data_IF_735331466269
#
_entry.id   IF_735331466269
#
_cell.length_a   1.000
_cell.length_b   1.000
_cell.length_c   1.000
_cell.angle_alpha   90.00
_cell.angle_beta   90.00
_cell.angle_gamma   90.00
#
_symmetry.space_group_name_H-M   'P 1'
#
loop_
_entity.id
_entity.type
_entity.pdbx_description
1 polymer ?
#
# COMPACT_ATOMS: atom_id res chain seq x y z
N UNK A 1 -26.03 12.05 4.65
CA UNK A 1 -24.96 11.28 3.89
C UNK A 1 -25.50 9.67 4.52
N UNK A 2 -25.58 8.68 3.74
CA UNK A 2 -25.75 7.08 3.93
C UNK A 2 -24.65 6.38 3.09
N UNK A 3 -24.45 5.53 3.81
CA UNK A 3 -23.18 4.73 3.72
C UNK A 3 -22.94 3.35 4.14
N UNK A 4 -22.76 2.58 3.04
CA UNK A 4 -22.44 1.15 3.04
C UNK A 4 -20.69 1.02 3.83
N UNK A 5 -20.97 -0.03 4.62
CA UNK A 5 -19.32 -0.98 5.11
C UNK A 5 -19.63 -2.66 3.86
N UNK A 6 -18.62 -2.57 2.89
CA UNK A 6 -18.49 -4.03 3.34
C UNK A 6 -16.89 -4.59 3.11
N UNK A 7 -16.69 -4.35 4.19
CA UNK A 7 -15.49 -5.31 5.10
C UNK A 7 -15.01 -6.80 4.77
N UNK A 8 -14.40 -7.50 3.73
CA UNK A 8 -14.12 -8.74 4.42
C UNK A 8 -12.42 -9.02 4.57
N UNK A 9 -12.01 -8.33 5.09
CA UNK A 9 -10.76 -8.50 5.64
C UNK A 9 -10.42 -9.40 7.00
N UNK A 10 -11.89 -10.11 7.30
CA UNK A 10 -11.47 -11.15 9.05
C UNK A 10 -11.93 -10.24 9.76
N UNK A 11 -11.69 -8.50 9.92
CA UNK A 11 -11.75 -7.72 11.18
C UNK A 11 -13.56 -7.69 11.88
N UNK A 12 -13.69 -7.69 12.89
CA UNK A 12 -15.19 -7.71 13.10
C UNK A 12 -15.89 -6.13 12.52
N UNK A 13 -16.81 -6.16 11.77
CA UNK A 13 -17.46 -4.54 11.48
C UNK A 13 -17.79 -3.56 12.27
N UNK A 14 -18.09 -4.25 13.83
CA UNK A 14 -18.12 -2.98 14.77
C UNK A 14 -16.87 -1.63 15.02
N UNK A 15 -16.11 -2.36 15.19
CA UNK A 15 -14.50 -1.96 15.27
C UNK A 15 -14.08 -0.94 13.97
N UNK A 16 -14.65 -1.46 12.77
CA UNK A 16 -14.75 0.27 11.84
C UNK A 16 -15.96 1.00 12.04
N UNK A 17 -17.18 0.39 12.54
CA UNK A 17 -18.30 1.55 12.62
C UNK A 17 -18.01 2.27 13.59
N UNK A 18 -17.59 1.68 14.74
CA UNK A 18 -17.20 2.72 15.82
C UNK A 18 -16.38 3.89 15.42
N UNK A 19 -14.88 3.43 14.20
CA UNK A 19 -13.87 5.03 13.74
C UNK A 19 -14.64 5.59 12.96
N UNK A 20 -15.76 4.96 11.69
CA UNK A 20 -16.19 5.58 10.75
C UNK A 20 -17.33 6.57 11.74
N UNK A 21 -17.95 6.61 12.57
CA UNK A 21 -18.70 7.28 13.10
C UNK A 21 -18.10 8.56 14.23
N UNK A 22 -16.47 8.23 14.58
CA UNK A 22 -16.13 8.96 15.38
C UNK A 22 -15.41 9.94 14.45
N UNK A 23 -15.13 9.64 12.92
CA UNK A 23 -14.63 10.34 11.90
C UNK A 23 -15.91 11.14 10.81
N UNK A 24 -16.96 10.51 11.08
CA UNK A 24 -17.64 11.32 10.55
C UNK A 24 -19.46 11.24 10.95
N UNK A 25 -19.26 11.91 12.15
CA UNK A 25 -20.21 12.33 13.21
C UNK A 25 -21.86 12.44 12.49
N UNK A 26 -21.96 13.46 11.43
CA UNK A 26 -23.24 13.65 10.73
C UNK A 26 -23.63 12.51 9.60
N UNK A 27 -23.06 10.93 9.07
CA UNK A 27 -22.91 10.31 8.13
C UNK A 27 -23.86 9.45 9.07
N UNK A 28 -25.07 8.68 8.68
CA UNK A 28 -25.36 7.13 8.20
C UNK A 28 -24.87 6.03 8.04
N UNK A 29 -23.96 5.24 8.72
CA UNK A 29 -22.83 4.04 8.63
C UNK A 29 -23.56 3.04 8.71
N UNK A 30 -24.25 1.71 7.94
CA UNK A 30 -24.29 0.54 8.20
C UNK A 30 -23.95 -0.52 7.97
N UNK A 31 -23.66 -1.50 8.32
CA UNK A 31 -22.99 -2.86 7.62
C UNK A 31 -23.30 -3.10 6.74
N UNK A 32 -22.83 -3.60 5.21
CA UNK A 32 -23.49 -4.30 3.98
C UNK A 32 -24.54 -5.57 4.07
N UNK A 33 -25.52 -5.92 3.86
CA UNK A 33 -25.53 -7.21 4.13
C UNK A 33 -26.78 -7.61 2.75
N UNK A 34 -27.03 -8.84 2.58
CA UNK A 34 -28.05 -9.13 1.57
C UNK A 34 -29.18 -8.54 1.65
N UNK A 35 -30.17 -7.59 0.68
CA UNK A 35 -31.41 -7.11 1.09
C UNK A 35 -31.47 -6.04 1.56
N UNK A 36 -30.54 -5.48 1.75
CA UNK A 36 -30.89 -3.93 2.02
C UNK A 36 -31.50 -2.92 1.67
N UNK A 37 -32.00 -1.89 1.88
CA UNK A 37 -32.70 -1.20 0.94
C UNK A 37 -31.93 -0.41 -0.33
N UNK A 38 -31.92 -0.02 -1.27
CA UNK A 38 -31.12 1.01 -2.03
C UNK A 38 -31.41 2.02 -2.18
N UNK A 39 -31.16 2.62 -0.99
CA UNK A 39 -30.99 4.15 -0.25
C UNK A 39 -29.16 4.75 0.40
N UNK A 40 -28.26 3.94 -0.44
CA UNK A 40 -27.05 4.52 0.21
C UNK A 40 -26.17 5.70 -0.84
N UNK A 41 -25.75 6.34 -0.26
CA UNK A 41 -25.05 7.55 -1.33
C UNK A 41 -24.01 6.50 -2.08
N UNK A 42 -23.15 6.02 -0.91
CA UNK A 42 -21.60 5.51 -1.11
C UNK A 42 -21.39 4.57 -0.54
N UNK A 43 -20.51 3.62 -0.91
CA UNK A 43 -19.56 2.59 0.27
C UNK A 43 -18.36 2.13 0.41
N UNK A 44 -17.65 1.89 1.35
CA UNK A 44 -16.75 1.69 1.76
C UNK A 44 -16.54 0.39 1.23
N UNK A 45 -15.45 -0.43 1.00
CA UNK A 45 -15.17 -1.76 0.62
C UNK A 45 -13.91 -1.95 0.74
N UNK A 46 -13.81 -3.75 1.19
CA UNK A 46 -12.70 -4.49 0.90
C UNK A 46 -12.83 -5.80 0.42
N UNK A 47 -12.54 -6.26 -0.86
CA UNK A 47 -13.37 -7.44 -1.29
C UNK A 47 -14.77 -7.46 -1.32
N UNK A 48 -15.65 -6.47 -2.22
CA UNK A 48 -16.75 -6.63 -1.76
C UNK A 48 -17.46 -7.74 -3.03
N UNK A 49 -18.46 -8.41 -2.74
CA UNK A 49 -19.04 -9.22 -4.07
C UNK A 49 -19.97 -8.54 -5.03
N UNK A 50 -20.01 -8.81 -6.06
CA UNK A 50 -20.59 -8.67 -7.06
C UNK A 50 -22.12 -7.99 -6.75
N UNK A 51 -23.23 -9.02 -6.14
CA UNK A 51 -24.42 -9.08 -5.26
C UNK A 51 -24.38 -7.67 -4.76
N UNK A 52 -23.43 -6.63 -4.35
CA UNK A 52 -23.49 -5.48 -3.42
C UNK A 52 -23.64 -4.12 -5.00
N UNK A 53 -23.25 -4.43 -5.83
CA UNK A 53 -23.28 -3.79 -6.83
C UNK A 53 -24.75 -4.06 -7.43
N UNK A 54 -25.40 -4.74 -7.73
CA UNK A 54 -26.84 -5.09 -8.01
C UNK A 54 -27.49 -4.48 -7.25
N UNK A 55 -27.54 -4.46 -6.19
CA UNK A 55 -28.58 -4.26 -4.75
C UNK A 55 -28.49 -2.77 -4.68
N UNK A 56 -27.50 -2.35 -4.82
CA UNK A 56 -27.01 -0.43 -4.91
C UNK A 56 -26.66 0.02 -5.96
N UNK A 57 -27.70 -0.09 -6.63
CA UNK A 57 -27.17 0.82 -8.42
C UNK A 57 -27.25 1.81 -8.54
N UNK A 58 -27.56 2.52 -7.28
CA UNK A 58 -27.61 4.25 -7.07
C UNK A 58 -26.74 4.87 -6.30
N UNK A 59 -25.76 3.44 -6.11
CA UNK A 59 -24.08 4.52 -5.71
C UNK A 59 -23.71 5.12 -6.36
N UNK A 60 -23.09 7.04 -5.85
CA UNK A 60 -22.84 7.72 -6.55
C UNK A 60 -20.93 7.65 -6.36
N UNK A 61 -20.67 6.74 -5.18
CA UNK A 61 -18.89 6.74 -5.06
C UNK A 61 -18.71 5.10 -4.19
N UNK A 62 -17.76 4.91 -4.92
CA UNK A 62 -17.37 3.65 -4.10
C UNK A 62 -15.83 3.92 -3.49
N UNK A 63 -15.65 3.62 -2.36
CA UNK A 63 -13.76 4.20 -1.61
C UNK A 63 -13.63 2.37 -1.32
N UNK A 64 -12.34 1.74 -1.73
CA UNK A 64 -11.67 0.79 -1.57
C UNK A 64 -10.98 1.15 -0.23
N UNK A 65 -10.89 0.59 0.65
CA UNK A 65 -10.12 0.68 1.87
C UNK A 65 -8.74 0.19 1.51
N UNK A 66 -7.97 0.10 0.67
CA UNK A 66 -6.74 -0.71 0.05
C UNK A 66 -6.37 0.24 -1.33
N UNK A 67 -5.24 0.42 -1.61
CA UNK A 67 -4.46 0.64 -2.61
C UNK A 67 -4.71 -0.31 -4.09
N UNK A 68 -4.62 -1.60 -3.67
CA UNK A 68 -4.84 -2.22 -4.94
C UNK A 68 -6.37 -2.44 -4.99
N UNK A 69 -7.04 -1.91 -6.60
CA UNK A 69 -8.08 -2.23 -6.99
C UNK A 69 -8.34 -3.08 -8.09
N UNK A 70 -7.48 -3.91 -8.00
CA UNK A 70 -7.52 -5.30 -9.54
C UNK A 70 -8.91 -5.67 -9.15
N UNK A 71 -9.37 -6.11 -8.00
CA UNK A 71 -10.33 -6.96 -7.42
C UNK A 71 -11.39 -6.52 -7.79
N UNK A 72 -11.53 -5.37 -7.59
CA UNK A 72 -12.87 -4.33 -7.60
C UNK A 72 -13.19 -3.94 -8.90
N UNK A 73 -12.02 -3.96 -9.79
CA UNK A 73 -12.00 -3.25 -10.90
C UNK A 73 -12.83 -4.71 -12.09
N UNK A 74 -12.76 -5.66 -11.29
CA UNK A 74 -12.98 -7.53 -12.46
C UNK A 74 -13.91 -7.01 -12.05
N UNK A 75 -15.14 -6.59 -11.18
CA UNK A 75 -16.10 -6.75 -11.36
C UNK A 75 -17.29 -5.81 -11.94
N UNK A 76 -18.66 -5.90 -12.37
CA UNK A 76 -19.19 -5.43 -13.20
C UNK A 76 -19.62 -3.91 -12.59
N UNK A 77 -19.13 -3.02 -12.29
CA UNK A 77 -19.65 -1.42 -11.75
C UNK A 77 -20.96 -0.98 -12.50
N UNK A 78 -21.59 -0.23 -12.20
CA UNK A 78 -22.40 1.18 -12.24
C UNK A 78 -21.58 1.87 -12.96
N UNK A 79 -22.11 2.30 -14.59
CA UNK A 79 -21.22 2.94 -15.73
C UNK A 79 -20.66 4.43 -14.75
N UNK A 80 -21.77 4.98 -13.92
CA UNK A 80 -21.47 6.15 -13.51
C UNK A 80 -20.90 6.52 -12.17
N UNK A 81 -20.47 4.80 -11.65
CA UNK A 81 -19.95 4.95 -10.38
C UNK A 81 -18.50 5.37 -10.07
N UNK A 82 -18.50 6.50 -9.25
CA UNK A 82 -17.11 6.73 -8.80
C UNK A 82 -16.10 5.96 -8.23
N UNK A 83 -15.11 5.52 -8.44
CA UNK A 83 -13.81 4.70 -7.56
C UNK A 83 -13.09 5.17 -7.08
N UNK A 84 -12.57 5.73 -6.10
CA UNK A 84 -11.93 6.14 -5.40
C UNK A 84 -11.35 4.99 -4.59
N UNK A 85 -9.45 5.40 -4.26
CA UNK A 85 -8.37 3.83 -3.87
C UNK A 85 -7.64 5.08 -2.83
N UNK A 86 -7.40 4.29 -1.92
CA UNK A 86 -6.62 4.91 -0.63
C UNK A 86 -5.34 4.76 -1.83
N UNK A 87 -4.12 5.96 -2.18
CA UNK A 87 -3.05 6.21 -2.32
C UNK A 87 -1.48 5.54 -1.54
N UNK A 88 -2.55 6.79 0.02
CA UNK A 88 -1.20 6.39 1.22
C UNK A 88 -1.92 7.07 2.17
N UNK A 89 -1.88 5.51 3.19
CA UNK A 89 -2.35 5.35 4.40
C UNK A 89 -1.62 5.14 5.56
N UNK A 90 -0.22 6.13 5.36
CA UNK A 90 0.72 5.76 6.14
C UNK A 90 2.00 4.06 5.39
N UNK A 91 1.30 3.34 4.33
CA UNK A 91 1.64 2.18 4.02
C UNK A 91 3.17 2.64 3.18
N UNK A 92 3.20 3.84 2.66
CA UNK A 92 4.52 4.16 2.31
C UNK A 92 6.01 4.40 3.25
N UNK A 93 5.57 4.81 4.72
CA UNK A 93 6.17 4.95 5.90
C UNK A 93 6.74 3.41 6.31
N UNK A 94 5.75 2.46 6.43
CA UNK A 94 6.08 1.35 6.39
C UNK A 94 6.90 0.35 5.49
N UNK A 95 6.58 0.65 3.97
CA UNK A 95 7.06 0.11 2.87
C UNK A 95 8.44 0.62 3.20
N UNK A 96 8.85 1.56 3.53
CA UNK A 96 10.58 2.22 3.57
C UNK A 96 10.94 1.54 4.81
N UNK A 97 10.34 1.43 5.40
CA UNK A 97 11.16 0.79 7.26
C UNK A 97 11.81 -0.85 6.67
N UNK A 98 10.43 -1.46 6.30
CA UNK A 98 10.72 -2.69 5.59
C UNK A 98 11.64 -3.27 4.67
N UNK A 99 11.95 -1.98 3.62
CA UNK A 99 12.90 -2.28 2.91
C UNK A 99 14.42 -1.99 3.68
N UNK A 100 14.53 -0.81 3.99
CA UNK A 100 15.85 -0.04 4.57
C UNK A 100 16.15 -1.40 5.81
N UNK A 101 15.18 -1.87 6.74
CA UNK A 101 15.48 -2.67 7.43
C UNK A 101 16.37 -3.81 7.06
N UNK A 102 15.50 -4.47 5.79
CA UNK A 102 15.98 -5.78 5.02
C UNK A 102 17.33 -5.32 3.93
N UNK A 103 17.51 -4.33 3.63
CA UNK A 103 18.68 -3.80 2.66
C UNK A 103 20.04 -3.58 3.97
N UNK A 104 19.78 -2.70 5.21
CA UNK A 104 20.70 -2.86 6.45
C UNK A 104 20.84 -4.34 6.64
N UNK A 105 20.05 -5.31 6.96
CA UNK A 105 20.66 -6.27 7.19
C UNK A 105 21.89 -6.92 6.51
N UNK A 106 21.21 -7.53 5.50
CA UNK A 106 21.64 -7.77 4.08
C UNK A 106 23.35 -7.26 3.74
N UNK A 107 23.21 -5.61 3.79
CA UNK A 107 24.44 -5.40 3.51
C UNK A 107 25.08 -5.27 4.58
N UNK A 108 24.77 -4.95 5.74
CA UNK A 108 25.61 -5.80 7.30
C UNK A 108 25.68 -7.07 7.68
N UNK A 109 25.28 -8.03 6.55
CA UNK A 109 25.83 -9.59 7.09
C UNK A 109 25.11 -9.67 8.18
N UNK A 110 24.40 -9.32 8.79
CA UNK A 110 23.66 -9.46 10.06
C UNK A 110 23.67 -10.84 10.48
N UNK A 111 23.52 -11.51 9.34
CA UNK A 111 22.60 -13.39 9.94
C UNK A 111 23.74 -13.59 10.15
N UNK A 112 25.23 -13.35 9.22
CA UNK A 112 26.39 -13.96 9.90
C UNK A 112 26.63 -13.68 11.02
N UNK A 113 26.52 -12.60 11.61
CA UNK A 113 27.33 -11.65 12.90
C UNK A 113 26.13 -12.47 14.24
N UNK A 114 25.14 -12.95 13.69
CA UNK A 114 24.22 -13.68 14.93
C UNK A 114 24.58 -14.89 14.56
N UNK A 115 24.92 -15.94 13.58
CA UNK A 115 25.29 -17.08 13.92
C UNK A 115 26.53 -16.61 14.74
N UNK A 116 27.49 -16.18 14.34
CA UNK A 116 28.70 -15.99 15.56
C UNK A 116 28.86 -15.92 16.80
N UNK A 117 27.48 -14.97 16.82
CA UNK A 117 26.99 -14.29 18.31
C UNK A 117 26.57 -15.83 18.95
N UNK A 118 25.81 -16.67 18.35
CA UNK A 118 25.51 -17.86 19.05
C UNK A 118 26.35 -18.81 18.82
N UNK A 119 27.52 -18.89 18.42
CA UNK A 119 28.91 -20.22 18.57
C UNK A 119 29.80 -19.26 19.22
N UNK A 120 29.82 -18.24 19.90
CA UNK A 120 30.73 -17.26 20.80
C UNK A 120 32.17 -16.73 19.45
N UNK A 121 32.03 -16.51 18.63
CA UNK A 121 32.80 -16.30 17.66
C UNK A 121 32.93 -14.99 17.67
N UNK A 122 34.03 -14.27 18.14
CA UNK A 122 34.00 -12.82 17.72
C UNK A 122 35.00 -12.65 16.42
N UNK A 123 34.80 -12.59 15.41
CA UNK A 123 35.33 -12.72 13.79
C UNK A 123 34.71 -11.27 12.95
N UNK A 124 35.44 -10.40 13.14
CA UNK A 124 35.07 -9.18 12.57
C UNK A 124 34.96 -9.30 10.98
N UNK A 125 33.90 -9.08 10.31
CA UNK A 125 34.12 -9.42 8.64
C UNK A 125 34.63 -7.68 7.94
N UNK A 126 34.95 -8.32 6.91
CA UNK A 126 35.34 -7.02 5.81
C UNK A 126 34.42 -5.73 5.24
N UNK A 127 34.52 -5.00 5.62
CA UNK A 127 33.02 -3.98 5.23
C UNK A 127 33.10 -3.65 4.05
N UNK A 128 32.08 -3.59 3.46
CA UNK A 128 31.14 -4.01 1.96
C UNK A 128 31.56 -2.05 1.61
N UNK A 129 31.20 -1.80 0.33
CA UNK A 129 31.51 -0.02 0.32
C UNK A 129 29.79 0.05 -0.49
N UNK A 130 29.97 0.86 -0.08
CA UNK A 130 27.97 1.57 -0.25
C UNK A 130 28.46 1.72 -1.78
N UNK A 131 29.08 2.36 -2.22
CA UNK A 131 28.88 2.84 -3.54
C UNK A 131 29.03 2.07 -4.53
N UNK A 132 29.62 0.95 -4.35
CA UNK A 132 29.76 -0.69 -4.96
C UNK A 132 28.22 -1.50 -4.85
N UNK A 133 27.23 -0.75 -4.54
CA UNK A 133 26.21 -1.58 -4.10
C UNK A 133 24.84 -0.66 -4.69
N UNK A 134 24.88 -0.36 -5.72
CA UNK A 134 23.50 0.07 -6.22
C UNK A 134 22.24 -0.56 -5.62
N UNK A 135 21.03 0.24 -5.12
CA UNK A 135 19.78 -0.09 -4.94
C UNK A 135 18.99 -0.49 -6.34
N UNK A 136 18.05 -1.22 -7.39
CA UNK A 136 17.53 -0.88 -7.93
C UNK A 136 15.85 -0.76 -7.49
N UNK A 137 14.60 0.17 -7.46
CA UNK A 137 13.66 0.40 -6.95
C UNK A 137 12.98 0.31 -8.22
N UNK A 138 11.83 -0.74 -8.77
CA UNK A 138 10.65 -0.92 -9.78
C UNK A 138 9.48 -0.52 -9.47
N UNK A 139 9.27 0.81 -10.28
CA UNK A 139 8.31 1.31 -9.69
C UNK A 139 8.58 2.56 -8.96
N UNK A 140 8.10 3.79 -9.45
CA UNK A 140 8.78 5.02 -9.10
C UNK A 140 7.18 5.84 -8.60
N UNK A 141 6.76 5.11 -8.09
CA UNK A 141 5.16 5.82 -7.37
C UNK A 141 5.45 6.28 -6.12
N UNK A 142 4.09 6.29 -5.68
CA UNK A 142 4.08 7.23 -4.25
C UNK A 142 4.99 6.15 -3.23
N UNK A 143 4.65 4.83 -3.14
CA UNK A 143 5.33 3.72 -2.35
C UNK A 143 7.20 3.93 -2.91
N UNK A 144 7.26 3.53 -4.23
CA UNK A 144 8.71 3.55 -4.56
C UNK A 144 9.77 4.72 -4.51
N UNK A 145 9.09 6.09 -4.64
CA UNK A 145 9.84 7.33 -4.24
C UNK A 145 9.90 7.60 -3.00
N UNK A 146 8.68 6.70 -1.97
CA UNK A 146 9.51 7.08 -0.73
C UNK A 146 10.40 6.43 0.15
N UNK A 147 10.33 5.05 -0.84
CA UNK A 147 11.54 3.69 -0.41
C UNK A 147 12.79 4.75 -1.11
N UNK A 148 13.03 5.08 -2.25
CA UNK A 148 13.87 5.90 -2.84
C UNK A 148 14.93 6.84 -1.76
N UNK A 149 14.06 7.78 -1.42
CA UNK A 149 14.35 8.51 -0.01
C UNK A 149 15.06 7.90 0.77
N UNK A 150 14.00 6.96 1.23
CA UNK A 150 14.69 6.07 2.54
C UNK A 150 16.26 5.60 2.74
N UNK A 151 16.63 4.73 1.18
CA UNK A 151 17.09 4.56 1.11
C UNK A 151 18.52 5.27 1.00
N UNK A 152 18.25 6.54 0.18
CA UNK A 152 19.28 7.63 -0.06
C UNK A 152 20.07 8.10 1.24
N UNK A 153 19.00 8.35 2.18
CA UNK A 153 19.54 8.49 3.66
C UNK A 153 20.73 7.74 4.36
N UNK A 154 20.43 6.45 4.02
CA UNK A 154 21.61 5.58 4.18
C UNK A 154 23.08 5.90 2.86
N UNK A 155 23.05 6.98 2.29
CA UNK A 155 24.04 6.91 1.44
C UNK A 155 24.27 5.76 -0.13
N UNK A 156 23.46 5.11 0.40
CA UNK A 156 23.43 3.93 -0.89
C UNK A 156 22.75 4.49 -2.45
N UNK A 157 23.84 4.30 -3.32
CA UNK A 157 23.07 4.70 -4.77
C UNK A 157 21.89 3.80 -5.01
N UNK A 158 21.27 4.54 -5.57
CA UNK A 158 19.43 4.35 -6.04
C UNK A 158 19.50 4.56 -7.21
N UNK A 159 19.32 3.40 -7.74
CA UNK A 159 18.55 3.17 -9.46
C UNK A 159 16.86 3.41 -9.73
N UNK A 160 16.61 3.92 -10.31
CA UNK A 160 14.79 3.89 -10.48
C UNK A 160 14.02 3.65 -11.66
N UNK A 161 13.07 2.62 -11.71
CA UNK A 161 12.50 2.75 -12.77
C UNK A 161 10.69 2.74 -13.02
N UNK A 162 10.57 2.96 -14.05
CA UNK A 162 8.89 2.76 -13.79
C UNK A 162 8.74 3.00 -15.60
N UNK A 163 7.35 2.53 -15.97
CA UNK A 163 6.80 2.70 -17.14
C UNK A 163 6.63 4.08 -17.98
N UNK A 164 6.47 5.04 -17.09
CA UNK A 164 6.52 6.57 -17.71
C UNK A 164 7.61 7.14 -17.25
N UNK A 165 8.32 7.92 -17.60
CA UNK A 165 9.42 8.96 -16.80
C UNK A 165 9.06 9.66 -15.59
N UNK A 166 9.92 9.53 -14.85
CA UNK A 166 9.53 10.21 -13.51
C UNK A 166 10.98 10.55 -13.00
N UNK A 167 10.74 11.54 -12.12
CA UNK A 167 12.24 12.37 -11.62
C UNK A 167 11.84 12.32 -10.24
N UNK A 168 13.03 11.68 -9.56
CA UNK A 168 13.06 11.42 -8.10
C UNK A 168 14.51 12.10 -7.28
N UNK A 169 14.57 13.41 -6.92
CA UNK A 169 15.77 14.01 -6.55
C UNK A 169 17.25 12.79 -6.12
N UNK A 170 17.91 13.17 -6.44
CA UNK A 170 18.88 12.22 -6.20
C UNK A 170 19.35 10.35 -6.93
N UNK A 171 18.16 10.22 -7.50
CA UNK A 171 17.96 8.91 -7.87
C UNK A 171 18.18 9.08 -9.67
N UNK A 172 19.05 8.08 -9.98
CA UNK A 172 19.18 7.91 -11.61
C UNK A 172 17.91 7.08 -11.62
N UNK A 173 17.09 7.56 -12.97
CA UNK A 173 15.89 7.02 -12.98
C UNK A 173 15.63 6.80 -14.26
N UNK A 174 15.42 5.95 -14.67
CA UNK A 174 15.21 4.98 -15.89
C UNK A 174 13.45 4.79 -16.47
N UNK A 175 12.90 4.74 -17.54
CA UNK A 175 12.03 4.47 -18.20
C UNK A 175 11.70 3.80 -19.50
N UNK A 176 10.70 2.81 -19.38
CA UNK A 176 9.75 2.32 -20.61
C UNK A 176 10.62 1.02 -20.64
N UNK A 177 10.82 0.34 -21.93
CA UNK A 177 11.50 -1.16 -21.74
C UNK A 177 12.66 -0.73 -22.95
N UNK A 178 13.42 0.14 -23.31
CA UNK A 178 13.96 0.62 -23.80
C UNK A 178 15.48 1.26 -23.14
N UNK A 179 15.16 1.62 -21.74
CA UNK A 179 16.35 2.13 -20.76
C UNK A 179 17.17 1.02 -19.70
#
# INVERSE_FOLDING_TARGET
>A
MKLLLCNRDGRPADAWLADLHAALPGAQIDEWRPGLPPDYDAALVWGPPQQLFYEQPQLKAVFNLGAGVDKLMALRLPPALQVVRLEDAGMAVQMAEYVCHALIRFFREFAAYERQQREGDWKPRPPQVRADFPVGIMGLGALGSRVARAVQAFDFPVLGWSRTRREVEGVRCFAGDAE
#
